data_IF_197078757768
#
_entry.id   IF_197078757768
#
_cell.length_a   1.000
_cell.length_b   1.000
_cell.length_c   1.000
_cell.angle_alpha   90.00
_cell.angle_beta   90.00
_cell.angle_gamma   90.00
#
_symmetry.space_group_name_H-M   'P 1'
#
loop_
_entity.id
_entity.type
_entity.pdbx_description
1 polymer ?
#
# COMPACT_ATOMS: atom_id res chain seq x y z
N UNK A 1 1.19 7.41 -7.18
CA UNK A 1 1.44 6.08 -7.59
C UNK A 1 3.02 6.53 -8.59
N UNK A 2 2.96 7.19 -9.10
CA UNK A 2 4.33 7.53 -10.42
C UNK A 2 4.84 8.21 -9.30
N UNK A 3 6.56 8.73 -9.66
CA UNK A 3 7.76 9.07 -9.57
C UNK A 3 7.10 11.00 -9.92
N UNK A 4 6.54 11.20 -10.98
CA UNK A 4 6.04 12.45 -11.29
C UNK A 4 4.74 12.61 -10.15
N UNK A 5 4.30 12.02 -9.48
CA UNK A 5 3.01 11.81 -8.56
C UNK A 5 3.61 12.55 -7.61
N UNK A 6 4.92 12.28 -7.04
CA UNK A 6 5.54 12.42 -5.95
C UNK A 6 6.11 14.01 -6.30
N UNK A 7 6.99 14.60 -7.17
CA UNK A 7 7.23 15.92 -7.47
C UNK A 7 5.83 16.60 -7.66
N UNK A 8 5.14 16.21 -7.93
CA UNK A 8 3.67 16.95 -8.23
C UNK A 8 3.20 17.07 -6.37
N UNK A 9 3.59 16.36 -5.75
CA UNK A 9 3.03 16.51 -4.11
C UNK A 9 4.42 17.73 -3.79
N UNK A 10 5.50 17.30 -3.39
CA UNK A 10 6.53 18.16 -3.53
C UNK A 10 6.46 20.17 -3.59
N UNK A 11 5.94 19.76 -4.74
CA UNK A 11 5.77 21.09 -5.37
C UNK A 11 4.47 21.62 -4.78
N UNK A 12 3.38 20.66 -4.78
CA UNK A 12 2.27 21.42 -4.15
C UNK A 12 3.00 22.13 -2.44
N UNK A 13 3.20 21.18 -1.80
CA UNK A 13 3.82 21.80 -0.01
C UNK A 13 4.50 22.60 -0.21
N UNK A 14 5.69 23.02 -1.28
CA UNK A 14 6.66 24.03 -1.33
C UNK A 14 5.92 25.57 -1.67
N UNK A 15 4.58 25.24 -2.51
CA UNK A 15 4.44 26.40 -2.89
C UNK A 15 3.09 27.10 -2.23
N UNK A 16 2.20 26.25 -1.66
CA UNK A 16 1.01 26.24 -1.16
C UNK A 16 1.46 26.67 0.37
N UNK A 17 2.47 26.00 1.15
CA UNK A 17 2.75 25.75 2.57
C UNK A 17 1.55 24.92 3.46
N UNK A 18 1.21 24.24 3.09
CA UNK A 18 0.04 23.65 3.61
C UNK A 18 0.31 23.42 5.31
N UNK A 19 -0.54 23.79 6.09
CA UNK A 19 -0.70 23.55 7.65
C UNK A 19 -0.53 22.22 7.90
N UNK A 20 -2.01 21.46 7.45
CA UNK A 20 -2.71 20.70 7.72
C UNK A 20 -3.07 19.41 6.50
N UNK A 21 -2.59 17.98 7.06
CA UNK A 21 -3.24 17.35 5.81
C UNK A 21 -3.91 16.05 6.79
N UNK A 22 -4.65 15.36 5.38
CA UNK A 22 -5.60 14.57 6.13
C UNK A 22 -5.34 12.78 4.55
N UNK A 23 -4.35 12.04 5.57
CA UNK A 23 -4.14 10.87 4.86
C UNK A 23 -5.26 10.19 5.05
N UNK A 24 -6.26 9.88 4.22
CA UNK A 24 -6.77 9.35 3.73
C UNK A 24 -6.73 7.50 3.21
N UNK A 25 -6.63 6.56 4.20
CA UNK A 25 -5.87 5.47 4.07
C UNK A 25 -4.72 5.16 4.74
N UNK A 26 -4.30 4.03 4.76
CA UNK A 26 -2.89 3.35 5.90
C UNK A 26 -2.33 2.56 5.21
N UNK A 27 -1.86 1.92 3.87
CA UNK A 27 -0.79 0.76 3.53
C UNK A 27 0.13 0.94 4.03
N UNK A 28 0.86 0.76 3.88
CA UNK A 28 2.70 0.22 4.10
C UNK A 28 3.58 1.51 3.52
N UNK A 29 2.63 2.08 2.12
CA UNK A 29 2.85 3.53 1.60
C UNK A 29 2.44 4.78 2.51
N UNK A 30 1.84 4.64 3.25
CA UNK A 30 0.85 6.02 3.88
C UNK A 30 2.18 5.95 4.98
N UNK A 31 2.79 5.49 5.52
CA UNK A 31 3.08 5.26 7.07
C UNK A 31 4.68 6.16 7.16
N UNK A 32 5.32 6.28 5.91
CA UNK A 32 6.58 6.73 5.93
C UNK A 32 6.50 8.54 5.24
N UNK A 33 5.68 8.16 4.88
CA UNK A 33 4.76 9.75 4.16
C UNK A 33 4.13 11.05 4.98
N UNK A 34 3.95 10.00 6.54
CA UNK A 34 3.38 11.12 7.54
C UNK A 34 4.41 11.57 8.36
N UNK A 35 5.43 10.62 8.63
CA UNK A 35 7.08 11.03 9.09
C UNK A 35 7.93 12.12 8.16
N UNK A 36 7.34 12.09 6.81
CA UNK A 36 7.95 13.40 5.96
C UNK A 36 7.54 14.54 5.96
N UNK A 37 5.68 14.62 6.14
CA UNK A 37 4.78 15.68 6.30
C UNK A 37 5.06 16.59 7.74
N UNK A 38 5.41 15.62 8.77
CA UNK A 38 5.61 16.22 9.89
C UNK A 38 7.00 16.70 9.85
N UNK A 39 7.65 16.25 9.40
CA UNK A 39 9.40 17.04 9.20
C UNK A 39 9.66 18.41 8.97
N UNK A 40 8.25 18.20 7.73
CA UNK A 40 7.85 19.98 7.23
C UNK A 40 6.69 20.55 8.12
N UNK A 41 6.74 20.07 8.84
CA UNK A 41 5.93 20.71 9.93
C UNK A 41 4.18 20.98 9.64
N UNK A 42 3.77 19.68 8.86
CA UNK A 42 2.64 19.53 8.63
C UNK A 42 1.48 18.95 9.77
N UNK A 43 0.25 19.66 10.14
CA UNK A 43 -0.40 18.84 10.91
C UNK A 43 -1.07 17.86 10.42
N UNK A 44 -0.36 16.20 11.17
CA UNK A 44 -1.35 15.25 9.94
C UNK A 44 -2.08 14.53 10.97
N UNK A 45 -3.38 14.41 10.21
CA UNK A 45 -4.25 13.19 10.87
C UNK A 45 -4.83 12.11 9.49
N UNK A 46 -4.64 10.95 10.43
CA UNK A 46 -4.64 9.81 9.29
C UNK A 46 -6.25 9.42 9.19
N UNK A 47 -7.17 9.35 8.48
CA UNK A 47 -8.04 8.59 8.57
C UNK A 47 -8.16 7.04 8.33
N UNK A 48 -8.73 6.11 8.73
CA UNK A 48 -8.72 4.73 8.55
C UNK A 48 -10.28 3.50 8.42
N UNK A 49 -10.15 3.25 7.86
CA UNK A 49 -11.48 1.96 7.94
C UNK A 49 -11.76 1.51 9.26
N UNK A 50 -10.61 0.62 9.42
CA UNK A 50 -10.41 -0.45 9.84
C UNK A 50 -10.02 0.31 11.70
N UNK A 51 -10.52 -0.39 12.98
CA UNK A 51 -9.94 0.29 13.73
C UNK A 51 -8.44 0.15 14.39
N UNK A 52 -7.52 -0.61 13.21
CA UNK A 52 -6.13 -0.68 13.61
C UNK A 52 -5.74 -0.42 12.15
N UNK A 53 -4.23 0.44 12.36
CA UNK A 53 -3.31 0.37 11.38
C UNK A 53 -2.54 -0.45 10.91
N UNK A 54 -2.42 -1.10 9.63
CA UNK A 54 -1.66 -1.94 9.34
C UNK A 54 -2.04 -3.61 9.80
N UNK A 55 -2.94 -3.96 8.54
CA UNK A 55 -3.49 -5.21 8.87
C UNK A 55 -2.98 -6.58 8.98
N UNK A 56 -1.36 -6.65 8.77
CA UNK A 56 -1.02 -7.58 9.35
C UNK A 56 -0.37 -7.55 10.80
N UNK A 57 -0.20 -6.35 11.55
CA UNK A 57 -0.42 -6.43 12.91
C UNK A 57 -1.38 -6.76 13.57
N UNK A 58 -0.88 -7.76 14.88
CA UNK A 58 -1.87 -8.28 15.93
C UNK A 58 -2.15 -6.32 16.58
N UNK A 59 -3.76 -6.39 17.24
CA UNK A 59 -3.95 -5.11 17.58
C UNK A 59 -3.31 -4.51 18.62
N UNK A 60 -2.56 -5.67 19.71
CA UNK A 60 -2.08 -5.47 20.68
C UNK A 60 -0.23 -4.40 20.14
N UNK A 61 0.12 -5.20 19.05
CA UNK A 61 1.36 -4.72 18.46
C UNK A 61 0.78 -3.16 17.67
N UNK A 62 -0.17 -3.27 17.15
CA UNK A 62 -0.55 -2.23 16.10
C UNK A 62 -0.82 -0.97 17.26
N UNK A 63 -1.06 -1.00 18.50
CA UNK A 63 -0.79 -0.25 19.55
C UNK A 63 0.28 0.13 19.74
N UNK A 64 1.11 -0.29 20.09
CA UNK A 64 2.59 0.21 19.82
C UNK A 64 3.18 1.57 19.10
N UNK A 65 2.24 0.97 17.88
CA UNK A 65 2.99 1.84 16.58
C UNK A 65 1.56 3.46 16.64
N UNK A 66 0.52 3.10 17.46
CA UNK A 66 -0.19 4.21 16.98
C UNK A 66 0.35 5.30 18.39
N UNK A 67 0.82 5.04 19.52
CA UNK A 67 1.23 5.39 19.97
C UNK A 67 2.45 6.25 19.96
N UNK A 68 3.44 5.63 19.54
CA UNK A 68 4.76 6.34 18.81
C UNK A 68 4.21 7.46 17.73
N UNK A 69 3.34 7.38 16.85
CA UNK A 69 2.57 8.04 15.89
C UNK A 69 2.05 9.24 16.49
N UNK A 70 1.32 9.22 17.99
CA UNK A 70 0.74 9.77 18.81
C UNK A 70 1.91 10.82 19.49
N UNK A 71 2.93 10.24 19.70
CA UNK A 71 4.07 10.56 20.79
C UNK A 71 4.53 12.16 19.75
N UNK A 72 4.47 11.36 18.40
CA UNK A 72 5.16 12.62 17.07
C UNK A 72 4.08 13.27 16.72
N UNK A 73 2.86 13.45 17.27
CA UNK A 73 2.11 14.88 17.29
C UNK A 73 0.29 14.47 15.86
N UNK A 74 0.89 12.82 15.81
CA UNK A 74 -0.20 12.41 14.48
C UNK A 74 -1.52 12.09 15.05
N UNK A 75 -2.54 13.01 14.40
CA UNK A 75 -4.07 12.79 15.01
C UNK A 75 -4.55 11.39 14.16
N UNK A 76 -5.18 10.16 15.24
CA UNK A 76 -5.49 9.09 14.30
C UNK A 76 -7.12 9.22 14.62
N UNK A 77 -7.69 8.74 13.75
CA UNK A 77 -8.76 9.06 13.45
C UNK A 77 -9.74 7.46 12.57
N UNK A 78 -10.04 6.49 13.34
CA UNK A 78 -10.26 4.71 13.21
C UNK A 78 -11.17 4.39 13.51
N UNK A 79 -11.72 3.71 12.46
CA UNK A 79 -12.91 2.99 12.47
C UNK A 79 -14.04 3.46 11.61
N UNK A 80 -13.55 5.28 11.12
CA UNK A 80 -14.61 5.88 10.20
C UNK A 80 -14.57 5.50 8.94
N UNK A 81 -15.38 5.57 7.65
CA UNK A 81 -15.36 5.74 6.50
C UNK A 81 -15.26 7.03 5.80
N UNK A 82 -14.56 7.18 4.79
CA UNK A 82 -14.79 8.43 3.88
C UNK A 82 -15.51 8.13 3.34
N UNK A 83 -16.87 8.78 3.22
CA UNK A 83 -17.86 8.85 2.12
C UNK A 83 -17.46 9.87 0.74
N UNK A 84 -16.90 10.97 1.14
CA UNK A 84 -16.41 11.96 -0.07
C UNK A 84 -15.42 13.17 0.14
N UNK A 85 -15.38 14.36 -0.48
CA UNK A 85 -14.72 15.50 -0.29
C UNK A 85 -15.09 16.44 -1.10
N UNK A 86 -15.31 17.34 0.25
CA UNK A 86 -15.66 18.86 -0.80
C UNK A 86 -14.53 20.38 -0.16
N UNK A 87 -14.56 20.75 -1.42
CA UNK A 87 -13.75 21.81 -1.98
C UNK A 87 -13.88 23.01 -0.76
N UNK A 88 -13.86 23.79 0.16
CA UNK A 88 -13.64 24.94 0.68
C UNK A 88 -12.98 26.40 0.28
N UNK A 89 -13.07 27.26 0.79
CA UNK A 89 -12.54 28.19 -0.06
C UNK A 89 -10.70 28.17 0.72
N UNK A 90 -10.53 27.43 1.93
CA UNK A 90 -9.42 27.21 2.66
C UNK A 90 -8.84 25.88 2.79
N UNK A 91 -9.31 24.95 1.79
CA UNK A 91 -8.89 23.76 1.54
C UNK A 91 -9.63 22.84 1.40
N UNK A 92 -9.73 21.27 1.92
CA UNK A 92 -10.84 20.41 1.72
C UNK A 92 -11.60 19.82 2.78
N UNK A 93 -12.42 19.46 2.64
CA UNK A 93 -13.55 18.92 3.71
C UNK A 93 -13.59 17.52 3.38
N UNK A 94 -13.20 16.72 4.07
CA UNK A 94 -12.86 15.35 4.25
C UNK A 94 -14.71 14.63 5.12
N UNK A 95 -15.41 14.07 4.50
CA UNK A 95 -17.06 13.85 4.61
C UNK A 95 -16.43 12.04 5.45
N UNK A 96 -16.46 12.48 6.63
CA UNK A 96 -16.81 10.74 7.21
C UNK A 96 -18.35 10.21 7.49
N UNK A 97 -18.27 8.93 7.41
CA UNK A 97 -19.66 8.42 7.77
C UNK A 97 -20.40 8.42 9.07
N UNK A 98 -21.02 8.86 9.77
CA UNK A 98 -21.38 9.08 10.75
C UNK A 98 -20.48 9.85 12.11
N UNK A 99 -19.75 10.57 11.58
CA UNK A 99 -19.00 11.49 12.35
C UNK A 99 -18.55 12.99 11.65
N UNK A 100 -18.19 13.71 12.64
CA UNK A 100 -18.16 15.54 12.27
C UNK A 100 -16.75 15.21 11.12
N UNK A 101 -17.42 16.05 9.91
CA UNK A 101 -15.69 15.84 9.04
C UNK A 101 -14.94 16.27 9.31
N UNK A 102 -13.89 15.83 8.94
CA UNK A 102 -12.14 16.55 8.74
C UNK A 102 -12.19 17.88 8.07
N UNK A 103 -11.14 19.13 8.60
CA UNK A 103 -11.08 19.86 7.84
C UNK A 103 -9.54 19.44 7.51
N UNK A 104 -8.93 19.97 6.59
CA UNK A 104 -7.09 19.86 5.91
C UNK A 104 -7.31 20.75 5.02
N UNK A 105 -6.01 21.30 4.75
CA UNK A 105 -5.37 22.34 3.27
C UNK A 105 -5.13 21.49 2.40
N UNK A 106 -5.00 20.25 2.82
CA UNK A 106 -4.43 18.99 1.65
C UNK A 106 -5.15 17.33 1.83
N UNK A 107 -5.33 16.93 1.05
CA UNK A 107 -5.75 15.04 1.44
C UNK A 107 -4.67 14.29 0.41
N UNK A 108 -3.83 13.70 0.97
CA UNK A 108 -3.53 12.30 0.46
C UNK A 108 -3.96 11.17 0.59
N UNK A 109 -4.45 10.96 -0.56
CA UNK A 109 -5.08 9.31 -1.01
C UNK A 109 -4.35 8.05 -0.65
N UNK A 110 -4.69 7.16 0.19
CA UNK A 110 -3.58 5.74 0.32
C UNK A 110 -4.18 4.59 0.50
N UNK A 111 -5.56 4.60 -0.34
CA UNK A 111 -6.51 3.42 -0.05
C UNK A 111 -5.90 2.11 -0.90
N UNK A 112 -4.92 2.23 -0.63
CA UNK A 112 -4.43 0.34 -1.65
C UNK A 112 -3.96 0.93 -3.25
N UNK A 113 -3.83 -0.22 -3.57
CA UNK A 113 -3.45 -0.53 -5.08
C UNK A 113 -4.23 -1.86 -5.30
N UNK A 114 -4.98 -1.58 -6.91
CA UNK A 114 -5.21 -2.92 -7.79
C UNK A 114 -4.60 -3.05 -8.72
N UNK A 115 -4.11 -4.63 -8.98
CA UNK A 115 -3.51 -4.90 -9.83
C UNK A 115 -3.67 -4.19 -11.08
N UNK A 116 -2.98 -4.21 -11.95
CA UNK A 116 -2.99 -3.31 -13.52
C UNK A 116 -3.28 -4.23 -14.74
N UNK A 117 -4.25 -4.89 -15.28
CA UNK A 117 -4.36 -6.26 -15.72
C UNK A 117 -4.61 -6.54 -16.39
N UNK A 118 -4.97 -4.95 -17.29
CA UNK A 118 -5.96 -4.96 -18.73
C UNK A 118 -5.82 -5.59 -19.67
N UNK A 119 -4.60 -5.10 -19.96
CA UNK A 119 -3.77 -6.13 -21.20
C UNK A 119 -3.66 -7.69 -21.11
N UNK A 120 -3.16 -8.34 -19.60
CA UNK A 120 -3.68 -9.57 -19.71
C UNK A 120 -4.27 -9.94 -19.95
N UNK A 121 -5.99 -9.12 -19.46
CA UNK A 121 -7.41 -9.68 -19.56
C UNK A 121 -7.82 -9.47 -21.09
N UNK A 122 -7.41 -8.77 -21.97
CA UNK A 122 -7.46 -8.45 -23.40
C UNK A 122 -6.29 -9.44 -23.87
N UNK A 123 -5.50 -10.35 -23.50
CA UNK A 123 -4.83 -11.20 -24.68
C UNK A 123 -5.13 -12.73 -23.58
N UNK A 124 -6.38 -12.81 -23.01
CA UNK A 124 -6.85 -13.56 -22.44
C UNK A 124 -6.27 -14.68 -21.84
N UNK A 125 -5.54 -13.77 -20.64
CA UNK A 125 -4.39 -14.16 -19.58
C UNK A 125 -5.50 -14.48 -18.58
N UNK A 126 -5.31 -15.86 -17.77
CA UNK A 126 -6.23 -16.54 -16.82
C UNK A 126 -6.13 -15.29 -15.50
N UNK A 127 -7.21 -14.94 -15.19
CA UNK A 127 -7.13 -13.64 -14.03
C UNK A 127 -7.13 -14.67 -12.59
N UNK A 128 -6.92 -14.41 -11.18
CA UNK A 128 -7.70 -14.90 -9.92
C UNK A 128 -8.04 -13.66 -8.73
N UNK A 129 -7.72 -13.76 -8.19
CA UNK A 129 -8.08 -12.86 -6.96
C UNK A 129 -8.10 -11.60 -7.07
N UNK A 130 -8.40 -10.90 -6.71
CA UNK A 130 -8.99 -9.16 -7.31
C UNK A 130 -8.27 -9.08 -9.04
N UNK A 131 -8.62 -10.14 -9.87
CA UNK A 131 -8.40 -9.54 -11.27
C UNK A 131 -6.90 -9.54 -11.06
N UNK A 132 -5.95 -10.62 -10.35
CA UNK A 132 -4.69 -10.53 -10.64
C UNK A 132 -4.32 -11.59 -11.25
N UNK A 133 -3.14 -11.44 -12.18
CA UNK A 133 -2.76 -12.54 -12.99
C UNK A 133 -2.18 -14.27 -12.42
N UNK A 134 -2.57 -14.92 -12.93
CA UNK A 134 -2.42 -16.47 -12.35
C UNK A 134 -1.24 -16.85 -13.11
N UNK A 135 -0.51 -17.38 -12.04
CA UNK A 135 0.81 -18.01 -12.95
C UNK A 135 1.09 -19.51 -11.77
N UNK A 136 1.83 -20.20 -12.54
CA UNK A 136 2.66 -21.21 -11.71
C UNK A 136 4.07 -21.35 -10.66
N UNK A 137 4.64 -22.42 -10.56
CA UNK A 137 5.32 -22.25 -10.02
C UNK A 137 6.65 -21.71 -10.04
N UNK A 138 6.69 -22.01 -12.15
CA UNK A 138 7.82 -21.55 -12.69
C UNK A 138 7.38 -19.74 -13.01
N UNK A 139 6.55 -19.27 -12.63
CA UNK A 139 6.07 -17.74 -13.28
C UNK A 139 5.39 -17.98 -14.40
N UNK A 140 5.04 -18.89 -14.86
CA UNK A 140 4.56 -19.14 -16.62
C UNK A 140 2.79 -18.90 -16.22
N UNK A 141 2.07 -17.97 -17.35
CA UNK A 141 0.81 -17.55 -17.29
C UNK A 141 -0.30 -18.63 -17.85
N UNK A 142 -0.89 -18.51 -17.90
CA UNK A 142 -2.14 -19.72 -18.47
C UNK A 142 -1.53 -19.88 -20.15
N UNK A 143 -1.16 -18.67 -20.81
CA UNK A 143 -0.74 -18.60 -22.05
C UNK A 143 0.17 -19.16 -22.62
N UNK A 144 0.99 -20.11 -23.01
CA UNK A 144 2.35 -20.66 -23.31
C UNK A 144 3.52 -19.47 -23.76
N UNK A 145 4.67 -19.29 -23.04
CA UNK A 145 5.92 -19.19 -23.07
C UNK A 145 5.59 -17.26 -22.78
N UNK A 146 4.50 -17.64 -22.20
CA UNK A 146 4.02 -15.41 -21.52
C UNK A 146 4.00 -15.74 -20.12
N UNK A 147 5.32 -15.14 -19.06
CA UNK A 147 5.55 -15.07 -17.97
C UNK A 147 4.98 -13.73 -17.05
N UNK A 148 5.09 -14.34 -15.92
CA UNK A 148 4.11 -12.65 -15.02
C UNK A 148 5.17 -12.38 -14.04
N UNK A 149 5.31 -11.58 -13.24
CA UNK A 149 6.24 -11.42 -12.20
C UNK A 149 5.23 -9.99 -11.34
N UNK A 150 5.88 -9.75 -10.03
CA UNK A 150 5.60 -8.38 -9.37
C UNK A 150 3.89 -8.25 -8.52
N UNK A 151 3.48 -6.74 -8.67
CA UNK A 151 2.37 -6.71 -7.74
C UNK A 151 1.20 -6.86 -8.84
N UNK A 152 1.70 -7.53 -10.15
CA UNK A 152 0.13 -7.47 -10.54
C UNK A 152 -0.11 -9.34 -10.54
N UNK A 153 0.60 -10.16 -9.61
CA UNK A 153 0.82 -11.36 -10.06
C UNK A 153 0.03 -12.22 -8.52
N UNK A 154 -1.18 -13.41 -8.60
CA UNK A 154 -1.24 -14.03 -7.45
C UNK A 154 -0.14 -15.10 -7.14
N UNK A 155 0.41 -15.47 -5.81
CA UNK A 155 0.84 -16.35 -5.45
C UNK A 155 0.49 -16.83 -4.28
N UNK A 156 1.59 -18.26 -4.16
CA UNK A 156 0.69 -18.73 -2.46
C UNK A 156 1.10 -18.37 -1.68
N UNK A 157 0.64 -17.86 -0.38
CA UNK A 157 0.83 -17.77 0.58
C UNK A 157 1.94 -18.82 1.21
N UNK A 158 2.80 -19.10 1.41
CA UNK A 158 3.63 -19.87 1.93
C UNK A 158 3.45 -20.39 3.27
N UNK A 159 2.97 -20.16 4.21
CA UNK A 159 2.66 -20.39 5.71
C UNK A 159 0.67 -21.18 5.27
N UNK A 160 -0.05 -20.31 4.88
CA UNK A 160 -1.29 -20.29 4.67
C UNK A 160 -1.79 -21.72 3.50
N UNK A 161 -1.06 -21.57 2.79
CA UNK A 161 -1.24 -22.27 1.12
C UNK A 161 -2.31 -21.59 0.31
N UNK A 162 -2.93 -20.56 1.03
CA UNK A 162 -4.18 -19.91 -0.07
C UNK A 162 -3.28 -18.59 -1.26
N UNK A 163 -3.97 -18.70 -1.84
CA UNK A 163 -3.69 -17.38 -2.57
C UNK A 163 -3.31 -16.23 -2.51
N UNK A 164 -3.23 -15.66 -2.67
CA UNK A 164 -2.79 -13.90 -2.11
C UNK A 164 -2.10 -13.17 -2.80
N UNK A 165 -2.45 -12.40 -2.60
CA UNK A 165 -1.70 -10.66 -3.46
C UNK A 165 -0.42 -9.99 -2.31
N UNK A 166 0.76 -10.55 -2.34
CA UNK A 166 1.54 -9.96 -1.81
C UNK A 166 2.68 -8.78 -2.47
N UNK A 167 2.09 -7.98 -2.44
CA UNK A 167 2.69 -6.33 -3.30
C UNK A 167 4.15 -5.58 -2.83
N UNK A 168 5.14 -7.07 -2.60
CA UNK A 168 6.38 -6.21 -1.87
C UNK A 168 7.82 -6.63 -2.94
N UNK A 169 8.63 -5.62 -3.13
CA UNK A 169 9.97 -5.45 -3.53
C UNK A 169 10.43 -6.94 -3.68
N UNK A 170 10.62 -7.29 -2.79
CA UNK A 170 11.72 -8.66 -2.35
C UNK A 170 10.93 -9.95 -2.84
N UNK A 171 9.36 -10.11 -3.11
CA UNK A 171 8.99 -11.08 -3.94
C UNK A 171 8.85 -10.86 -5.41
N UNK A 172 8.98 -9.44 -5.94
CA UNK A 172 9.15 -9.19 -7.04
C UNK A 172 10.17 -9.59 -7.68
N UNK A 173 11.70 -9.43 -6.66
CA UNK A 173 12.66 -9.27 -7.64
C UNK A 173 12.98 -10.90 -7.48
N UNK A 174 12.77 -11.94 -6.76
CA UNK A 174 12.68 -13.25 -6.44
C UNK A 174 12.47 -13.58 -7.64
N UNK A 175 11.19 -13.30 -8.36
CA UNK A 175 10.11 -13.54 -9.06
C UNK A 175 10.76 -13.56 -11.17
N UNK A 176 11.01 -12.41 -10.77
CA UNK A 176 11.79 -11.57 -11.85
C UNK A 176 12.79 -12.71 -12.27
N UNK A 177 13.63 -13.01 -10.95
CA UNK A 177 14.90 -14.04 -11.36
C UNK A 177 14.86 -15.41 -11.64
N UNK A 178 13.52 -16.08 -11.59
CA UNK A 178 13.23 -17.48 -11.61
C UNK A 178 12.67 -17.18 -13.06
N UNK A 179 12.23 -16.29 -13.88
CA UNK A 179 11.38 -16.14 -14.98
C UNK A 179 13.10 -15.88 -15.72
N UNK A 180 13.82 -14.82 -15.45
CA UNK A 180 14.95 -15.28 -16.25
C UNK A 180 15.81 -16.58 -16.18
N UNK A 181 16.22 -17.37 -15.38
CA UNK A 181 16.31 -18.47 -15.33
C UNK A 181 15.05 -19.52 -16.41
N UNK A 182 13.83 -19.20 -15.96
CA UNK A 182 13.61 -20.12 -17.02
C UNK A 182 12.95 -19.98 -18.31
N UNK A 183 13.39 -18.95 -18.93
CA UNK A 183 13.32 -18.05 -19.93
C UNK A 183 14.69 -18.33 -21.07
N UNK A 184 15.68 -19.00 -20.11
CA UNK A 184 17.03 -19.06 -20.50
C UNK A 184 17.18 -21.01 -20.48
N UNK A 185 16.22 -21.66 -20.24
CA UNK A 185 16.05 -22.94 -20.50
C UNK A 185 16.52 -23.89 -18.74
N UNK A 186 16.06 -22.99 -17.66
CA UNK A 186 16.71 -23.71 -16.02
C UNK A 186 15.13 -24.21 -15.65
N UNK A 187 15.00 -24.72 -14.19
CA UNK A 187 13.98 -24.93 -13.77
C UNK A 187 13.86 -24.61 -12.45
N UNK A 188 14.05 -23.15 -12.69
CA UNK A 188 13.87 -22.24 -10.90
C UNK A 188 12.45 -22.31 -11.04
N UNK A 189 12.29 -22.29 -9.22
CA UNK A 189 10.72 -22.97 -8.76
C UNK A 189 10.51 -21.58 -7.82
N UNK A 190 9.09 -20.79 -7.56
CA UNK A 190 8.35 -19.83 -6.77
C UNK A 190 7.84 -20.72 -5.60
N UNK A 191 8.40 -20.86 -4.53
CA UNK A 191 7.22 -21.74 -3.54
C UNK A 191 6.71 -20.62 -2.81
N UNK A 192 6.57 -19.32 -2.89
CA UNK A 192 5.51 -18.46 -3.07
C UNK A 192 6.33 -17.49 -1.90
N UNK A 193 5.44 -17.18 -0.96
CA UNK A 193 6.17 -16.04 0.14
C UNK A 193 4.63 -16.04 1.23
N UNK A 194 6.11 -15.32 2.60
CA UNK A 194 5.22 -15.53 3.84
C UNK A 194 4.68 -14.06 3.79
N UNK A 195 5.14 -12.94 3.08
CA UNK A 195 4.51 -11.46 3.51
C UNK A 195 5.54 -10.32 4.20
N UNK A 196 6.66 -11.12 4.77
CA UNK A 196 7.77 -10.58 5.30
C UNK A 196 8.17 -8.67 5.31
N UNK A 197 7.40 -8.43 5.98
CA UNK A 197 7.46 -7.02 5.52
C UNK A 197 8.22 -5.89 7.10
N UNK A 198 8.97 -5.00 6.69
CA UNK A 198 9.49 -4.20 7.93
C UNK A 198 8.96 -2.64 7.24
N UNK A 199 8.63 -1.67 8.25
CA UNK A 199 8.67 -0.35 8.28
C UNK A 199 9.44 0.14 9.51
N UNK A 200 9.61 1.36 9.16
CA UNK A 200 10.24 2.35 10.10
C UNK A 200 8.59 3.55 10.44
N UNK A 201 8.86 3.70 11.66
CA UNK A 201 7.70 4.40 11.60
C UNK A 201 7.98 5.50 12.88
N UNK A 202 8.44 7.08 12.65
CA UNK A 202 9.35 7.48 13.32
C UNK A 202 10.80 6.95 13.72
N UNK A 203 10.64 7.09 15.20
CA UNK A 203 11.55 6.24 15.85
C UNK A 203 11.73 4.95 15.94
N UNK A 204 10.70 4.01 16.02
CA UNK A 204 10.22 2.73 15.91
C UNK A 204 10.35 2.00 14.60
N UNK A 205 10.98 0.78 14.66
CA UNK A 205 10.77 0.17 13.54
C UNK A 205 9.94 -1.19 13.80
N UNK A 206 8.95 -1.33 12.98
CA UNK A 206 7.87 -2.82 13.30
C UNK A 206 8.22 -3.79 12.06
N UNK A 207 8.13 -4.98 12.27
CA UNK A 207 8.52 -5.92 11.36
C UNK A 207 7.31 -6.94 11.55
N UNK A 208 7.18 -7.81 10.43
CA UNK A 208 5.91 -8.95 10.47
C UNK A 208 6.56 -10.11 9.45
N UNK A 209 6.02 -11.01 9.86
CA UNK A 209 6.20 -12.50 9.01
C UNK A 209 5.11 -13.76 9.19
N UNK A 210 4.95 -14.22 8.09
CA UNK A 210 4.03 -15.08 8.53
C UNK A 210 1.93 -15.25 7.78
#
# INVERSE_FOLDING_TARGET
RTVADSFRIKEYIRRNHPKSAVLAGHGYTSLPRQATLRGLSVEVTIDQLLKRMIIPFDPDMASMIHNEMRKHGVKLVLGYTVEGFKEKDNGVEVLLKDNPSLQADMVVLAIGVTPDTVLAKEAGLELGIRESIVVNDRMETSVPDIYAAGDAVQVKHYVTGNDALISLAGPANKQGRIIDDNICGGDSRYLGSQGSSVIKVFDMTAATTG
#
